data_IF_132396398515
#
_entry.id   IF_132396398515
#
_cell.length_a   1.000
_cell.length_b   1.000
_cell.length_c   1.000
_cell.angle_alpha   90.00
_cell.angle_beta   90.00
_cell.angle_gamma   90.00
#
_symmetry.space_group_name_H-M   'P 1'
#
loop_
_entity.id
_entity.type
_entity.pdbx_description
1 polymer ?
#
# COMPACT_ATOMS: atom_id res chain seq x y z
N UNK A 1 -45.16 -53.38 15.72
CA UNK A 1 -44.10 -53.30 14.64
C UNK A 1 -44.52 -52.26 13.57
N UNK A 2 -44.37 -51.09 14.04
CA UNK A 2 -44.40 -49.99 13.03
C UNK A 2 -43.90 -48.53 13.44
N UNK A 3 -43.18 -48.37 14.85
CA UNK A 3 -42.43 -47.29 15.23
C UNK A 3 -41.15 -46.90 15.06
N UNK A 4 -40.43 -48.56 14.86
CA UNK A 4 -38.90 -48.87 14.97
C UNK A 4 -38.25 -48.43 13.15
N UNK A 5 -39.10 -47.67 12.49
CA UNK A 5 -37.83 -47.76 11.14
C UNK A 5 -38.32 -46.04 10.75
N UNK A 6 -38.18 -45.48 11.39
CA UNK A 6 -37.76 -43.53 11.22
C UNK A 6 -36.77 -43.56 12.26
N UNK A 7 -36.16 -43.86 12.67
CA UNK A 7 -34.69 -43.71 13.08
C UNK A 7 -33.50 -44.44 12.30
N UNK A 8 -33.86 -44.66 11.38
CA UNK A 8 -32.63 -45.17 10.54
C UNK A 8 -32.39 -44.68 8.98
N UNK A 9 -32.65 -43.50 9.32
CA UNK A 9 -32.63 -42.62 7.62
C UNK A 9 -32.16 -41.65 8.08
N UNK A 10 -31.48 -41.00 9.38
CA UNK A 10 -30.95 -40.17 9.69
C UNK A 10 -29.01 -40.12 9.05
N UNK A 11 -29.28 -41.13 7.79
CA UNK A 11 -27.77 -41.33 6.99
C UNK A 11 -26.70 -39.58 7.34
N UNK A 12 -26.26 -39.27 8.38
CA UNK A 12 -25.26 -38.61 8.21
C UNK A 12 -24.65 -37.76 7.32
N UNK A 13 -25.72 -36.90 7.10
CA UNK A 13 -24.86 -35.81 6.31
C UNK A 13 -24.33 -34.67 7.02
N UNK A 14 -23.21 -35.48 7.43
CA UNK A 14 -22.03 -34.81 7.72
C UNK A 14 -21.54 -33.70 6.76
N UNK A 15 -22.40 -32.65 6.66
CA UNK A 15 -21.87 -31.81 6.14
C UNK A 15 -20.51 -31.18 6.36
N UNK A 16 -19.82 -31.61 5.91
CA UNK A 16 -18.18 -31.03 5.90
C UNK A 16 -18.55 -29.28 5.34
N UNK A 17 -18.77 -28.72 6.16
CA UNK A 17 -18.45 -27.46 6.18
C UNK A 17 -16.96 -27.41 5.99
N UNK A 18 -16.59 -27.66 4.74
CA UNK A 18 -15.10 -27.21 4.37
C UNK A 18 -14.87 -25.53 4.63
N UNK A 19 -14.50 -25.04 6.06
CA UNK A 19 -14.06 -24.06 6.23
C UNK A 19 -13.37 -23.81 5.33
N UNK A 20 -13.61 -23.08 3.92
CA UNK A 20 -12.89 -23.00 3.28
C UNK A 20 -11.01 -22.13 4.10
N UNK A 21 -10.28 -22.75 4.55
CA UNK A 21 -9.14 -22.69 5.66
C UNK A 21 -8.98 -21.28 4.77
N UNK A 22 -8.87 -20.12 4.93
CA UNK A 22 -8.49 -19.05 4.34
C UNK A 22 -7.28 -19.10 3.80
N UNK A 23 -6.67 -19.12 2.40
CA UNK A 23 -5.35 -19.10 1.87
C UNK A 23 -4.85 -17.89 2.56
N UNK A 24 -4.17 -17.76 3.62
CA UNK A 24 -2.74 -16.61 3.82
C UNK A 24 -1.10 -17.15 3.60
N UNK A 25 -1.18 -16.87 2.34
CA UNK A 25 0.40 -16.73 1.80
C UNK A 25 1.38 -15.89 3.04
N UNK A 26 2.55 -17.04 3.08
CA UNK A 26 3.60 -15.88 3.87
C UNK A 26 4.99 -16.64 3.90
N UNK A 27 5.87 -15.88 3.85
CA UNK A 27 7.32 -16.02 3.64
C UNK A 27 8.46 -14.99 4.51
N UNK A 28 9.36 -15.48 5.56
CA UNK A 28 10.45 -15.17 5.96
C UNK A 28 11.76 -15.43 5.21
N UNK A 29 12.27 -14.35 5.05
CA UNK A 29 13.83 -14.77 4.47
C UNK A 29 14.93 -13.77 5.30
N UNK A 30 16.49 -13.89 5.40
CA UNK A 30 17.30 -13.70 5.63
C UNK A 30 17.69 -12.64 4.41
N UNK A 31 18.26 -11.71 5.02
CA UNK A 31 18.70 -10.25 4.10
C UNK A 31 19.79 -10.86 3.46
N UNK A 32 20.65 -11.30 4.30
CA UNK A 32 22.14 -11.39 3.64
C UNK A 32 22.56 -12.69 2.88
N UNK A 33 21.88 -13.89 3.30
CA UNK A 33 22.09 -15.01 2.76
C UNK A 33 20.99 -15.64 1.28
N UNK A 34 19.42 -14.83 1.63
CA UNK A 34 18.49 -15.15 0.71
C UNK A 34 17.95 -16.50 1.48
N UNK A 35 18.45 -17.03 2.85
CA UNK A 35 17.64 -18.35 3.36
C UNK A 35 16.47 -17.85 3.47
N UNK A 36 15.43 -19.26 3.29
CA UNK A 36 14.19 -18.59 3.59
C UNK A 36 14.12 -19.89 4.77
N UNK A 37 13.69 -18.90 5.97
CA UNK A 37 13.13 -19.11 7.50
C UNK A 37 11.90 -19.87 7.71
N UNK A 38 10.91 -19.50 7.38
CA UNK A 38 9.45 -20.11 6.91
C UNK A 38 8.62 -19.50 5.90
N UNK A 39 8.09 -20.32 5.04
CA UNK A 39 7.20 -19.96 4.11
C UNK A 39 5.88 -20.96 4.48
N UNK A 40 5.14 -20.69 4.14
CA UNK A 40 3.61 -21.28 3.46
C UNK A 40 2.90 -20.48 2.05
N UNK A 41 2.19 -21.67 1.21
CA UNK A 41 1.73 -21.11 -0.02
C UNK A 41 2.27 -20.06 -0.49
N UNK A 42 3.74 -20.40 -1.01
CA UNK A 42 5.05 -18.83 -1.27
C UNK A 42 4.05 -18.94 -2.72
N UNK A 43 4.09 -19.11 -3.61
CA UNK A 43 3.56 -19.65 -4.59
C UNK A 43 2.11 -18.96 -5.73
N UNK A 44 1.35 -18.71 -4.73
CA UNK A 44 -0.27 -18.52 -4.74
C UNK A 44 -0.13 -16.95 -5.16
N UNK A 45 -0.62 -16.94 -6.72
CA UNK A 45 -0.93 -15.80 -6.96
C UNK A 45 -1.66 -14.63 -6.02
N UNK A 46 -1.61 -13.90 -5.89
CA UNK A 46 -2.43 -12.69 -4.61
C UNK A 46 -2.47 -11.64 -5.42
N UNK A 47 -3.27 -10.36 -4.85
CA UNK A 47 -3.54 -9.21 -5.43
C UNK A 47 -2.53 -8.32 -4.29
N UNK A 48 -1.28 -7.93 -5.18
CA UNK A 48 -0.17 -7.15 -3.81
C UNK A 48 -1.16 -6.18 -3.26
N UNK A 49 -1.94 -5.44 -3.92
CA UNK A 49 -2.51 -3.86 -2.93
C UNK A 49 -1.50 -3.08 -3.30
N UNK A 50 -1.34 -2.33 -2.38
CA UNK A 50 -0.30 -1.06 -2.07
C UNK A 50 1.18 -1.53 -2.11
N UNK A 51 1.38 -2.95 -1.93
CA UNK A 51 2.69 -3.47 -2.03
C UNK A 51 3.48 -3.21 -2.81
N UNK A 52 2.69 -2.82 -4.15
CA UNK A 52 3.35 -2.68 -5.52
C UNK A 52 4.28 -1.13 -5.40
N UNK A 53 3.68 -0.24 -4.17
CA UNK A 53 4.31 0.97 -4.08
C UNK A 53 5.86 0.53 -3.71
N UNK A 54 6.35 -1.09 -3.77
CA UNK A 54 7.77 -1.21 -3.41
C UNK A 54 8.08 -1.26 -4.71
N UNK A 55 7.54 -1.82 -5.53
CA UNK A 55 8.35 -1.91 -7.17
C UNK A 55 8.51 -0.27 -7.47
N UNK A 56 7.53 0.23 -7.52
CA UNK A 56 7.48 2.09 -7.87
C UNK A 56 8.97 2.36 -7.13
N UNK A 57 9.03 2.03 -6.04
CA UNK A 57 10.34 2.88 -4.71
C UNK A 57 11.58 2.16 -5.62
N UNK A 58 11.65 1.06 -5.70
CA UNK A 58 12.70 0.26 -5.90
C UNK A 58 12.95 0.76 -7.58
N UNK A 59 11.86 1.00 -8.88
CA UNK A 59 12.28 1.91 -10.04
C UNK A 59 12.84 2.91 -9.74
N UNK A 60 12.24 3.50 -8.86
CA UNK A 60 12.75 4.95 -8.90
C UNK A 60 14.33 5.04 -7.63
N UNK A 61 14.62 4.23 -6.90
CA UNK A 61 15.65 4.29 -6.36
C UNK A 61 16.79 3.80 -7.11
N UNK A 62 16.25 2.75 -8.28
CA UNK A 62 18.08 2.54 -9.52
C UNK A 62 17.98 3.98 -9.69
N UNK A 63 16.97 4.31 -10.52
CA UNK A 63 17.40 6.02 -11.33
C UNK A 63 18.08 6.59 -10.28
N UNK A 64 17.51 7.28 -9.00
CA UNK A 64 18.15 7.85 -7.88
C UNK A 64 19.82 7.40 -8.18
N UNK A 65 19.75 5.90 -7.50
CA UNK A 65 20.86 5.29 -7.35
C UNK A 65 22.40 5.44 -8.96
N UNK A 66 21.71 5.86 -9.72
CA UNK A 66 22.54 6.18 -11.35
C UNK A 66 22.56 7.50 -11.34
N UNK A 67 22.39 8.44 -11.12
CA UNK A 67 22.42 9.54 -11.02
C UNK A 67 21.30 10.18 -12.28
N UNK A 68 20.46 9.07 -12.40
CA UNK A 68 19.57 9.73 -13.88
C UNK A 68 18.39 10.89 -13.69
N UNK A 69 17.73 10.79 -12.15
CA UNK A 69 17.10 11.42 -11.28
C UNK A 69 17.98 12.23 -9.97
N UNK A 70 16.96 13.03 -9.66
CA UNK A 70 17.82 13.81 -7.86
C UNK A 70 16.27 13.49 -7.13
N UNK A 71 16.81 13.18 -5.71
CA UNK A 71 15.87 13.38 -4.97
C UNK A 71 14.84 14.97 -4.51
N UNK A 72 15.32 16.16 -5.10
CA UNK A 72 15.03 17.14 -5.72
C UNK A 72 14.57 17.47 -6.54
N UNK A 73 13.41 16.26 -7.44
CA UNK A 73 13.22 16.55 -8.74
C UNK A 73 12.07 16.89 -8.74
N UNK A 74 11.01 18.06 -9.02
CA UNK A 74 9.97 18.47 -8.85
C UNK A 74 8.79 17.40 -9.42
N UNK A 75 8.20 17.08 -8.50
CA UNK A 75 6.93 16.29 -8.28
C UNK A 75 5.46 17.01 -8.93
N UNK A 76 4.63 17.46 -10.30
CA UNK A 76 3.62 18.05 -10.06
C UNK A 76 2.32 17.09 -10.47
N UNK A 77 1.77 17.31 -9.47
CA UNK A 77 0.18 16.31 -9.17
C UNK A 77 -0.37 16.40 -10.36
N UNK A 78 -0.79 15.23 -11.58
CA UNK A 78 -1.21 16.20 -12.44
C UNK A 78 -3.11 15.82 -12.26
N UNK A 79 -4.12 16.51 -13.14
CA UNK A 79 -5.28 16.29 -13.11
C UNK A 79 -5.51 14.98 -12.86
N UNK A 80 -5.43 13.54 -13.23
CA UNK A 80 -5.37 12.21 -13.33
C UNK A 80 -4.95 11.85 -11.93
N UNK A 81 -3.68 12.18 -11.60
CA UNK A 81 -3.22 12.04 -10.22
C UNK A 81 -4.16 12.45 -9.15
N UNK A 82 -4.90 13.56 -8.78
CA UNK A 82 -5.64 13.99 -8.29
C UNK A 82 -6.62 13.23 -7.96
N UNK A 83 -6.85 12.64 -8.73
CA UNK A 83 -8.48 11.81 -9.04
C UNK A 83 -8.42 10.73 -8.69
N UNK A 84 -7.31 10.14 -8.13
CA UNK A 84 -6.88 8.53 -7.59
C UNK A 84 -7.73 8.40 -6.44
N UNK A 85 -8.45 7.06 -6.94
CA UNK A 85 -9.40 6.88 -5.37
C UNK A 85 -8.82 6.55 -3.86
N UNK A 86 -9.28 6.82 -2.90
CA UNK A 86 -8.73 6.47 -1.82
C UNK A 86 -7.25 6.51 -1.40
N UNK A 87 -7.31 6.74 -0.33
CA UNK A 87 -5.24 7.01 0.18
C UNK A 87 -4.54 7.95 -0.54
N UNK A 88 -5.14 9.09 -0.68
CA UNK A 88 -4.43 10.08 -1.22
C UNK A 88 -3.52 11.20 -0.45
N UNK A 89 -2.85 11.41 -1.22
CA UNK A 89 -2.45 13.28 -0.41
C UNK A 89 -3.26 14.02 0.33
N UNK A 90 -4.22 14.40 -0.65
CA UNK A 90 -4.98 15.35 -0.19
C UNK A 90 -4.97 16.58 -1.28
N UNK A 91 -3.38 16.86 -1.33
CA UNK A 91 -3.18 17.61 -2.37
C UNK A 91 -3.62 17.85 -3.39
N UNK A 92 -3.72 19.51 -4.42
CA UNK A 92 -4.58 19.67 -5.36
C UNK A 92 -4.13 19.05 -6.81
N UNK A 93 -4.60 19.53 -7.86
CA UNK A 93 -3.82 19.52 -9.16
C UNK A 93 -3.19 20.08 -9.22
N UNK A 94 -1.63 20.30 -9.92
CA UNK A 94 -0.77 21.88 -9.99
C UNK A 94 -0.10 21.89 -8.56
N UNK A 95 -0.28 21.00 -7.54
CA UNK A 95 0.11 21.11 -6.28
C UNK A 95 2.01 20.65 -6.79
N UNK A 96 3.33 21.03 -6.02
CA UNK A 96 4.64 20.63 -6.15
C UNK A 96 4.98 20.13 -5.54
N UNK A 97 5.63 19.18 -5.21
CA UNK A 97 6.83 18.62 -4.12
C UNK A 97 8.17 18.65 -4.57
N UNK A 98 8.99 17.98 -3.93
CA UNK A 98 10.25 17.32 -4.06
C UNK A 98 9.91 15.50 -4.45
N UNK A 99 10.68 14.75 -5.41
CA UNK A 99 11.01 13.41 -5.08
C UNK A 99 10.41 13.03 -3.87
N UNK A 100 12.10 13.42 -2.78
CA UNK A 100 12.47 12.57 -1.65
C UNK A 100 10.79 13.14 -0.70
N UNK A 101 9.79 14.29 -0.76
CA UNK A 101 9.16 13.80 -0.15
C UNK A 101 8.19 13.58 -0.45
N UNK A 102 7.81 13.10 -1.80
CA UNK A 102 6.59 12.27 -2.53
C UNK A 102 7.16 10.59 -1.99
N UNK A 103 8.23 10.48 -1.93
CA UNK A 103 8.45 9.17 -1.53
C UNK A 103 8.11 8.66 -0.01
N UNK A 104 8.70 9.81 0.38
CA UNK A 104 8.68 9.52 1.88
C UNK A 104 6.84 9.62 2.48
N UNK A 105 6.06 10.47 1.89
CA UNK A 105 4.50 10.34 2.07
C UNK A 105 3.98 9.02 1.68
N UNK A 106 4.59 8.45 0.73
CA UNK A 106 4.04 7.52 -0.35
C UNK A 106 4.30 6.20 0.62
N UNK A 107 5.61 6.34 1.19
CA UNK A 107 5.67 5.07 1.75
C UNK A 107 5.21 5.09 3.23
N UNK A 108 4.71 6.08 3.85
CA UNK A 108 4.57 6.32 5.17
C UNK A 108 2.79 5.73 5.01
N UNK A 109 1.71 6.56 4.32
CA UNK A 109 0.29 7.11 4.16
C UNK A 109 0.06 5.94 2.78
N UNK A 110 1.08 5.41 1.90
CA UNK A 110 0.80 4.30 1.01
C UNK A 110 -0.11 5.33 -0.10
N UNK A 111 -0.03 6.60 -0.48
CA UNK A 111 -0.69 7.61 -1.40
C UNK A 111 -0.64 7.19 -2.86
N UNK A 112 -1.75 7.34 -3.40
CA UNK A 112 -2.14 6.81 -4.49
C UNK A 112 -1.57 7.39 -6.08
N UNK A 113 -2.16 8.50 -5.35
CA UNK A 113 -2.06 10.01 -5.93
C UNK A 113 -0.23 10.47 -6.16
N UNK A 114 0.35 10.34 -5.01
CA UNK A 114 1.86 10.37 -5.28
C UNK A 114 2.25 9.85 -5.57
N UNK A 115 2.08 8.24 -5.89
CA UNK A 115 2.56 7.22 -6.37
C UNK A 115 2.51 7.28 -8.24
N UNK A 116 1.05 7.80 -8.69
CA UNK A 116 0.81 8.24 -10.36
C UNK A 116 1.47 9.12 -10.67
N UNK A 117 1.75 10.17 -9.83
CA UNK A 117 2.27 11.40 -9.88
C UNK A 117 3.83 11.41 -10.35
N UNK A 118 4.70 10.38 -9.24
CA UNK A 118 5.98 9.90 -9.41
C UNK A 118 6.17 9.00 -10.43
N UNK A 119 5.07 7.92 -11.19
CA UNK A 119 5.52 7.45 -12.35
C UNK A 119 5.54 8.57 -14.17
N UNK A 120 4.36 9.52 -13.66
CA UNK A 120 4.48 10.17 -14.99
C UNK A 120 5.53 11.07 -14.58
N UNK A 121 6.26 11.45 -13.47
CA UNK A 121 7.30 12.39 -13.55
C UNK A 121 8.74 12.12 -13.83
N UNK A 122 8.62 10.51 -13.94
CA UNK A 122 9.93 9.77 -13.79
C UNK A 122 10.32 8.88 -15.33
N UNK A 123 8.72 8.75 -15.66
CA UNK A 123 8.77 8.03 -16.98
C UNK A 123 7.83 8.43 -18.43
N UNK A 124 7.58 9.90 -17.99
CA UNK A 124 6.79 10.57 -18.46
C UNK A 124 5.29 10.43 -19.05
N UNK A 125 4.84 9.01 -18.32
CA UNK A 125 3.71 8.52 -18.28
C UNK A 125 3.22 7.57 -17.39
N UNK A 126 2.35 6.70 -16.65
CA UNK A 126 2.20 5.71 -15.99
C UNK A 126 2.78 4.58 -16.80
N UNK A 127 1.92 4.34 -17.85
CA UNK A 127 2.14 3.39 -18.86
C UNK A 127 4.03 2.78 -19.44
N UNK A 128 4.82 3.90 -19.53
CA UNK A 128 5.58 4.07 -19.71
C UNK A 128 6.54 3.35 -18.58
N UNK A 129 5.84 3.98 -17.26
CA UNK A 129 6.57 3.28 -15.62
C UNK A 129 5.98 2.03 -15.13
N UNK A 130 5.02 1.29 -15.74
CA UNK A 130 4.60 0.27 -15.52
C UNK A 130 5.61 -0.74 -16.65
N UNK A 131 6.06 -0.34 -17.86
CA UNK A 131 6.71 -0.83 -18.52
C UNK A 131 8.27 -1.60 -17.70
N UNK A 132 8.63 -0.22 -16.82
CA UNK A 132 10.12 -0.58 -16.67
C UNK A 132 9.79 -1.19 -14.94
N UNK A 133 8.36 -1.19 -14.59
CA UNK A 133 8.01 -1.76 -13.09
C UNK A 133 8.28 -3.77 -13.90
N UNK A 134 7.69 -4.27 -15.00
CA UNK A 134 7.63 -5.25 -15.32
C UNK A 134 9.09 -5.77 -15.74
N UNK A 135 10.15 -4.74 -16.42
CA UNK A 135 11.08 -4.99 -16.81
C UNK A 135 11.88 -5.43 -15.41
N UNK A 136 11.49 -4.39 -14.60
CA UNK A 136 12.51 -4.83 -13.51
C UNK A 136 12.11 -6.14 -12.75
N UNK A 137 11.06 -6.49 -12.88
CA UNK A 137 10.28 -7.76 -12.20
C UNK A 137 11.02 -9.03 -13.06
N UNK A 138 10.68 -8.96 -13.53
CA UNK A 138 11.30 -10.23 -15.02
C UNK A 138 13.00 -9.81 -14.65
N UNK A 139 13.56 -8.66 -14.94
CA UNK A 139 15.16 -8.74 -14.52
C UNK A 139 15.47 -9.90 -12.73
N UNK A 140 14.45 -9.54 -11.81
CA UNK A 140 14.95 -9.68 -10.82
C UNK A 140 14.39 -11.47 -10.67
N UNK A 141 13.74 -11.90 -11.61
CA UNK A 141 13.28 -13.09 -11.71
C UNK A 141 11.77 -13.68 -10.56
N UNK A 142 11.16 -12.19 -10.66
CA UNK A 142 9.52 -12.45 -10.06
C UNK A 142 8.39 -12.86 -10.83
N UNK A 143 8.77 -13.75 -11.67
CA UNK A 143 8.03 -14.57 -12.19
C UNK A 143 5.77 -14.86 -11.85
N UNK A 144 6.01 -14.83 -10.71
CA UNK A 144 4.92 -14.84 -10.61
C UNK A 144 4.18 -13.54 -10.50
N UNK A 145 4.68 -12.45 -10.78
CA UNK A 145 4.39 -11.34 -10.89
C UNK A 145 3.68 -10.53 -12.21
N UNK A 146 2.98 -9.76 -12.35
CA UNK A 146 2.67 -8.86 -12.76
C UNK A 146 1.93 -7.54 -12.36
N UNK A 147 2.93 -6.08 -12.52
CA UNK A 147 2.40 -4.81 -12.63
C UNK A 147 1.33 -3.90 -13.19
N UNK A 148 0.39 -3.96 -13.40
CA UNK A 148 -1.41 -2.94 -14.26
C UNK A 148 -0.94 -1.71 -13.61
N UNK A 149 -0.19 -1.21 -12.83
CA UNK A 149 0.01 0.26 -12.53
C UNK A 149 0.79 0.35 -11.49
N UNK A 150 1.21 1.69 -11.01
CA UNK A 150 2.36 1.84 -9.90
C UNK A 150 1.72 2.57 -8.45
N UNK A 151 0.38 2.13 -8.20
CA UNK A 151 -0.38 2.55 -7.08
C UNK A 151 -0.57 1.48 -6.38
N UNK A 152 -1.00 0.30 -6.86
CA UNK A 152 -1.45 -0.96 -6.56
C UNK A 152 -2.86 -0.94 -6.21
N UNK A 153 -4.09 0.22 -7.02
CA UNK A 153 -5.20 0.52 -7.21
C UNK A 153 -5.47 -1.39 -7.87
N UNK A 154 -6.85 -1.47 -7.46
CA UNK A 154 -7.40 -2.51 -8.21
C UNK A 154 -7.47 -3.16 -9.62
N UNK A 155 -6.17 -3.86 -9.95
CA UNK A 155 -6.46 -4.54 -11.43
C UNK A 155 -6.19 -6.10 -11.35
N UNK A 156 -6.81 -6.83 -11.97
CA UNK A 156 -6.98 -8.35 -12.19
C UNK A 156 -5.96 -8.90 -12.91
N UNK A 157 -4.90 -7.59 -13.70
CA UNK A 157 -3.82 -8.00 -14.23
C UNK A 157 -2.58 -7.65 -13.01
N UNK A 158 -3.28 -6.76 -12.02
CA UNK A 158 -1.70 -6.35 -10.97
C UNK A 158 -1.95 -7.99 -9.80
N UNK A 159 -0.67 -8.60 -9.91
CA UNK A 159 -0.88 -9.88 -9.08
C UNK A 159 0.47 -9.92 -8.45
N UNK A 160 0.62 -10.68 -7.81
CA UNK A 160 2.24 -11.16 -7.09
C UNK A 160 2.04 -12.26 -6.62
N UNK A 161 3.23 -12.96 -5.90
CA UNK A 161 3.54 -13.86 -4.78
C UNK A 161 3.83 -13.57 -3.71
N UNK A 162 4.28 -14.04 -2.50
CA UNK A 162 4.92 -13.98 -1.18
C UNK A 162 6.45 -14.02 -1.16
N UNK A 163 6.76 -15.08 -2.54
CA UNK A 163 8.11 -15.32 -2.61
C UNK A 163 8.75 -13.92 -3.58
N UNK A 164 8.20 -13.66 -4.57
CA UNK A 164 8.44 -12.35 -5.52
C UNK A 164 8.61 -11.36 -4.59
N UNK A 165 7.32 -11.05 -3.54
CA UNK A 165 7.28 -9.73 -3.17
C UNK A 165 8.60 -9.87 -1.92
N UNK A 166 8.79 -10.99 -1.32
CA UNK A 166 10.04 -10.94 -0.29
C UNK A 166 11.24 -10.99 -1.45
N UNK A 167 12.13 -11.15 -2.21
CA UNK A 167 12.58 -11.38 -3.29
C UNK A 167 12.78 -9.81 -3.48
N UNK A 168 11.47 -8.78 -4.04
CA UNK A 168 11.93 -7.50 -4.24
C UNK A 168 12.29 -7.13 -3.42
N UNK A 169 11.72 -6.89 -2.00
CA UNK A 169 12.02 -6.30 -0.63
C UNK A 169 13.64 -6.78 0.05
N UNK A 170 14.12 -8.17 -0.17
CA UNK A 170 15.19 -8.51 -0.19
C UNK A 170 16.50 -7.41 -0.97
N UNK A 171 15.99 -7.67 -2.33
CA UNK A 171 16.72 -6.75 -3.21
C UNK A 171 17.00 -5.17 -3.06
N UNK A 172 15.88 -5.03 -2.65
CA UNK A 172 15.69 -3.51 -2.34
C UNK A 172 16.48 -2.99 -1.00
N UNK A 173 16.51 -4.10 0.21
CA UNK A 173 17.59 -3.73 0.97
C UNK A 173 18.93 -3.56 0.70
N UNK A 174 19.38 -4.72 -0.18
CA UNK A 174 20.68 -4.82 -0.72
C UNK A 174 21.21 -4.18 -1.77
N UNK A 175 20.46 -3.67 -2.31
CA UNK A 175 20.66 -2.54 -3.59
C UNK A 175 20.41 -1.29 -3.15
N UNK A 176 19.85 -0.44 -2.08
CA UNK A 176 19.81 0.11 -2.08
C UNK A 176 19.31 0.69 -0.67
N UNK A 177 20.74 0.56 0.68
CA UNK A 177 20.46 0.49 1.98
C UNK A 177 20.52 2.17 2.34
N UNK A 178 21.24 2.55 1.44
CA UNK A 178 21.28 4.04 1.79
C UNK A 178 19.64 4.76 1.84
N UNK A 179 18.68 4.22 0.54
CA UNK A 179 17.53 4.56 1.18
C UNK A 179 16.26 3.86 1.79
N UNK A 180 16.80 3.08 2.93
CA UNK A 180 16.53 2.33 4.02
C UNK A 180 15.36 3.11 4.94
N UNK A 181 15.88 4.59 5.14
CA UNK A 181 15.23 5.55 6.10
C UNK A 181 13.60 6.08 5.53
N UNK A 182 12.96 5.58 4.28
CA UNK A 182 11.82 6.17 3.76
C UNK A 182 10.82 5.21 4.88
N UNK A 183 11.41 3.82 4.77
CA UNK A 183 10.38 2.78 5.44
C UNK A 183 10.28 2.36 6.80
N UNK A 184 11.18 3.35 7.59
CA UNK A 184 10.60 3.74 8.72
C UNK A 184 10.67 4.97 9.38
N UNK A 185 10.04 6.28 8.72
CA UNK A 185 9.52 7.29 9.04
C UNK A 185 8.22 6.80 10.03
N UNK A 186 7.97 7.22 11.15
CA UNK A 186 6.75 6.85 12.10
C UNK A 186 5.88 7.76 11.69
N UNK A 187 5.50 8.74 11.25
CA UNK A 187 4.61 9.48 10.79
C UNK A 187 4.57 10.69 10.26
N UNK A 188 4.06 11.28 9.17
CA UNK A 188 3.95 12.68 8.47
C UNK A 188 3.72 13.58 8.87
N UNK A 189 3.73 14.97 9.42
CA UNK A 189 3.32 16.23 9.33
C UNK A 189 3.33 16.78 8.24
N UNK A 190 1.61 17.20 7.61
CA UNK A 190 1.92 17.96 6.55
C UNK A 190 1.83 19.46 6.74
N UNK A 191 1.85 19.79 8.37
CA UNK A 191 1.11 20.89 8.61
C UNK A 191 0.15 21.40 8.79
N UNK A 192 0.11 23.09 8.70
CA UNK A 192 -1.27 23.70 8.40
C UNK A 192 -1.92 22.88 9.57
N UNK A 193 -2.18 22.87 10.87
CA UNK A 193 -2.85 21.94 11.36
C UNK A 193 -3.96 20.96 10.87
N UNK A 194 -2.81 20.35 10.03
CA UNK A 194 -3.53 18.90 9.60
C UNK A 194 -3.39 18.14 10.76
N UNK A 195 -4.13 17.09 10.72
CA UNK A 195 -3.68 15.76 11.89
C UNK A 195 -2.81 15.15 11.37
N UNK A 196 -1.48 15.10 11.90
CA UNK A 196 -0.41 14.05 12.29
C UNK A 196 -0.91 12.80 11.36
N UNK A 197 -0.52 11.93 10.10
CA UNK A 197 -0.41 10.90 9.61
C UNK A 197 0.44 9.83 9.86
N UNK A 198 0.02 8.73 11.10
CA UNK A 198 0.99 8.02 11.30
C UNK A 198 1.15 6.86 10.07
N UNK A 199 2.32 6.09 10.22
CA UNK A 199 2.60 4.92 8.94
C UNK A 199 1.74 3.50 9.63
N UNK A 200 1.36 3.40 8.41
CA UNK A 200 0.08 2.37 8.15
C UNK A 200 0.55 0.47 8.97
N UNK A 201 1.62 0.92 9.24
CA UNK A 201 2.66 -0.44 9.34
C UNK A 201 2.80 0.04 10.81
N UNK A 202 2.23 -0.82 11.36
CA UNK A 202 2.15 -0.43 13.31
C UNK A 202 2.70 -0.84 14.01
N UNK A 203 3.91 -2.16 13.40
CA UNK A 203 5.11 -2.32 14.10
C UNK A 203 5.94 -1.55 14.37
N UNK A 204 6.10 -0.15 13.68
CA UNK A 204 6.65 1.21 13.46
C UNK A 204 7.19 1.64 14.78
N UNK A 205 7.98 1.34 15.69
CA UNK A 205 8.43 1.78 17.08
C UNK A 205 7.86 1.09 18.28
N UNK A 206 7.36 -0.30 17.11
CA UNK A 206 6.64 -1.28 18.50
C UNK A 206 7.23 -2.39 18.72
N UNK A 207 8.31 -2.70 17.48
CA UNK A 207 9.14 -4.48 17.56
C UNK A 207 10.60 -3.89 17.32
N UNK A 208 10.87 -4.63 18.44
CA UNK A 208 12.52 -4.29 18.78
C UNK A 208 13.36 -5.11 17.20
N UNK A 209 13.73 -3.84 16.84
CA UNK A 209 14.69 -3.96 15.39
C UNK A 209 14.00 -3.52 13.82
N UNK A 210 12.63 -3.04 14.35
CA UNK A 210 11.49 -2.68 13.14
C UNK A 210 12.00 -1.63 12.04
N UNK A 211 12.46 -1.64 10.91
CA UNK A 211 12.92 -0.69 10.30
C UNK A 211 12.33 -0.41 8.54
N UNK A 212 11.00 -1.29 9.04
CA UNK A 212 9.91 -1.44 7.53
C UNK A 212 9.16 -2.11 7.43
N UNK A 213 8.50 -2.30 6.07
CA UNK A 213 8.39 -1.47 4.97
C UNK A 213 7.26 -0.88 4.36
N UNK A 214 5.95 -2.01 4.03
CA UNK A 214 4.94 -1.75 3.35
C UNK A 214 3.85 -2.21 3.96
N UNK A 215 2.54 -1.58 4.22
CA UNK A 215 1.26 -2.37 4.06
C UNK A 215 0.83 -1.99 2.75
N UNK A 216 -0.03 -3.10 2.10
CA UNK A 216 -1.36 -3.13 1.69
C UNK A 216 -2.59 -3.48 1.92
N UNK A 217 -3.80 -3.02 1.29
CA UNK A 217 -5.14 -3.41 1.14
C UNK A 217 -5.65 -2.86 0.26
N UNK A 218 -6.80 -4.40 -0.18
CA UNK A 218 -8.00 -3.81 -0.64
C UNK A 218 -9.01 -4.97 -0.67
N UNK A 219 -10.08 -4.83 -0.63
CA UNK A 219 -11.06 -5.61 -0.59
C UNK A 219 -10.92 -7.40 -1.11
N UNK A 220 -10.07 -7.47 -2.32
CA UNK A 220 -10.20 -8.36 -2.74
C UNK A 220 -8.20 -9.27 -2.53
N UNK A 221 -7.82 -8.14 -1.71
CA UNK A 221 -6.34 -8.93 -1.13
C UNK A 221 -6.11 -9.13 0.26
N UNK A 222 -7.17 -8.97 0.89
CA UNK A 222 -7.25 -8.97 2.53
C UNK A 222 -5.87 -7.68 2.86
N UNK A 223 -5.48 -7.96 4.24
CA UNK A 223 -4.61 -7.06 4.64
C UNK A 223 -3.64 -7.79 4.63
N UNK A 224 -2.36 -7.12 3.94
CA UNK A 224 -1.03 -7.44 3.26
C UNK A 224 0.16 -6.65 4.27
N UNK A 225 1.53 -7.07 4.44
CA UNK A 225 2.36 -6.52 4.97
C UNK A 225 3.77 -7.03 4.95
N UNK A 226 4.95 -6.22 4.17
CA UNK A 226 6.21 -6.72 4.11
C UNK A 226 6.71 -5.78 5.18
N UNK A 227 6.89 -6.65 6.18
CA UNK A 227 7.64 -6.27 7.09
C UNK A 227 9.38 -6.45 7.28
N UNK A 228 10.42 -5.66 7.88
CA UNK A 228 11.63 -5.66 8.12
C UNK A 228 12.20 -5.39 9.19
N UNK A 229 12.98 -6.05 10.10
CA UNK A 229 13.57 -5.86 11.41
C UNK A 229 15.31 -5.51 11.17
N UNK A 230 16.16 -5.43 11.80
CA UNK A 230 17.30 -5.28 11.73
C UNK A 230 17.86 -5.39 13.18
N UNK A 231 18.44 -6.84 13.82
CA UNK A 231 19.28 -7.24 14.68
C UNK A 231 20.60 -7.25 14.04
N UNK A 232 21.48 -7.06 15.24
CA UNK A 232 23.29 -7.00 15.34
C UNK A 232 23.62 -7.45 13.91
N UNK A 233 23.12 -6.29 12.91
CA UNK A 233 23.34 -6.12 11.42
C UNK A 233 23.20 -7.40 10.81
N UNK A 234 22.23 -8.00 11.58
CA UNK A 234 21.21 -9.26 10.66
C UNK A 234 19.85 -8.59 10.28
N UNK A 235 19.26 -8.34 9.48
CA UNK A 235 18.19 -8.27 8.84
C UNK A 235 17.32 -9.22 8.20
N UNK A 236 15.86 -9.47 8.94
CA UNK A 236 15.24 -10.33 8.29
C UNK A 236 13.90 -9.87 7.51
N UNK A 237 12.97 -10.13 6.85
CA UNK A 237 11.88 -10.00 6.24
C UNK A 237 11.27 -10.95 6.16
N UNK A 238 9.87 -10.60 6.87
CA UNK A 238 8.37 -11.25 6.41
C UNK A 238 7.28 -10.58 5.68
N UNK A 239 7.00 -11.50 4.84
CA UNK A 239 5.93 -11.22 3.96
C UNK A 239 4.72 -11.69 4.19
N UNK A 240 3.39 -11.21 4.56
CA UNK A 240 2.14 -12.14 4.73
C UNK A 240 0.86 -11.35 3.95
N UNK A 241 0.42 -12.07 3.29
CA UNK A 241 -0.80 -11.59 2.18
C UNK A 241 -1.77 -12.09 2.49
N UNK A 242 -3.11 -11.31 2.36
CA UNK A 242 -4.34 -11.99 2.81
C UNK A 242 -4.52 -12.10 4.34
N UNK A 243 -4.19 -11.52 5.32
CA UNK A 243 -4.56 -11.57 6.50
C UNK A 243 -6.19 -10.64 6.90
N UNK A 244 -6.94 -11.71 7.76
CA UNK A 244 -8.23 -10.96 8.18
C UNK A 244 -8.20 -9.36 8.23
N UNK A 245 -7.24 -9.06 9.23
CA UNK A 245 -7.62 -7.95 9.98
C UNK A 245 -6.54 -7.40 9.86
N UNK A 246 -6.24 -6.18 10.66
CA UNK A 246 -4.97 -5.80 10.73
C UNK A 246 -3.87 -6.07 11.86
N UNK A 247 -4.53 -6.85 13.26
CA UNK A 247 -4.27 -7.16 14.45
C UNK A 247 -3.93 -8.67 13.98
N UNK A 248 -4.45 -9.26 13.17
CA UNK A 248 -3.90 -10.44 12.91
C UNK A 248 -2.34 -10.60 12.07
N UNK A 249 -2.40 -9.55 10.70
CA UNK A 249 -1.57 -9.10 10.28
C UNK A 249 -0.10 -8.73 10.62
N UNK A 250 -0.40 -7.76 11.35
CA UNK A 250 0.89 -7.53 12.55
C UNK A 250 1.63 -8.53 13.51
N UNK A 251 0.14 -9.24 14.08
CA UNK A 251 0.95 -10.39 15.25
C UNK A 251 1.50 -11.89 14.15
N UNK A 252 1.19 -11.56 13.15
CA UNK A 252 1.87 -12.59 12.47
C UNK A 252 3.14 -12.08 11.64
N UNK A 253 3.17 -11.02 11.36
CA UNK A 253 4.73 -10.25 11.01
C UNK A 253 5.78 -10.30 12.41
N UNK A 254 5.09 -10.05 13.27
CA UNK A 254 6.24 -9.73 14.58
C UNK A 254 6.63 -11.21 14.70
N UNK A 255 5.69 -12.56 14.87
CA UNK A 255 5.97 -13.72 14.85
C UNK A 255 7.17 -14.61 14.12
N UNK A 256 6.62 -14.06 12.85
CA UNK A 256 7.64 -14.56 11.19
C UNK A 256 9.19 -13.82 11.67
N UNK A 257 9.08 -12.47 12.33
CA UNK A 257 10.29 -11.88 12.36
C UNK A 257 11.09 -12.44 13.34
N UNK A 258 10.45 -12.98 14.39
CA UNK A 258 11.00 -13.25 16.01
C UNK A 258 11.68 -14.82 15.51
N UNK A 259 10.30 -15.89 14.90
CA UNK A 259 11.33 -16.96 14.49
C UNK A 259 12.39 -16.87 13.33
N UNK A 260 12.61 -15.89 13.01
CA UNK A 260 13.94 -15.50 11.40
C UNK A 260 15.01 -15.34 12.89
N UNK A 261 15.08 -14.48 13.54
CA UNK A 261 16.27 -13.74 14.26
C UNK A 261 16.65 -15.37 15.56
N UNK A 262 15.44 -16.36 15.37
CA UNK A 262 16.31 -17.74 16.56
C UNK A 262 16.48 -18.45 15.22
N UNK A 263 16.34 -18.71 14.32
CA UNK A 263 16.89 -20.30 13.02
C UNK A 263 17.57 -18.91 12.08
N UNK A 264 18.83 -19.75 11.78
CA UNK A 264 19.51 -19.58 10.08
C UNK A 264 18.83 -19.30 9.24
N UNK A 265 18.32 -20.77 8.68
CA UNK A 265 18.13 -20.92 7.61
C UNK A 265 19.20 -22.20 7.59
N UNK A 266 18.86 -22.51 5.86
CA UNK A 266 19.84 -23.86 5.29
C UNK A 266 19.80 -23.38 3.73
N UNK A 267 21.30 -22.94 3.82
CA UNK A 267 21.72 -22.66 2.59
C UNK A 267 21.26 -23.33 1.19
N UNK A 268 20.15 -24.52 1.31
CA UNK A 268 19.68 -25.04 0.07
C UNK A 268 18.58 -24.79 -0.46
N UNK A 269 18.13 -23.82 0.97
CA UNK A 269 16.56 -23.33 0.37
C UNK A 269 17.05 -21.98 0.81
N UNK A 270 16.66 -20.85 -0.60
CA UNK A 270 16.71 -20.08 -0.63
C UNK A 270 15.88 -19.67 -1.55
N UNK A 271 15.85 -18.00 -1.57
CA UNK A 271 14.34 -17.68 -2.93
C UNK A 271 15.23 -18.06 -4.12
N UNK A 272 16.16 -18.26 -4.34
CA UNK A 272 16.71 -18.77 -6.09
C UNK A 272 16.60 -20.08 -5.95
N UNK A 273 16.59 -21.36 -4.92
CA UNK A 273 16.57 -22.11 -5.23
C UNK A 273 14.93 -23.07 -4.53
N UNK A 274 14.35 -22.33 -4.11
CA UNK A 274 12.96 -22.89 -4.03
C UNK A 274 12.27 -23.05 -5.05
N UNK A 275 11.46 -23.93 -5.59
CA UNK A 275 11.23 -25.00 -6.42
C UNK A 275 9.99 -24.09 -5.85
N UNK A 276 8.78 -23.96 -7.30
CA UNK A 276 7.21 -23.15 -7.36
C UNK A 276 6.55 -24.97 -7.11
N UNK A 277 5.60 -24.15 -6.15
CA UNK A 277 4.69 -25.41 -6.11
C UNK A 277 3.11 -24.87 -5.64
N UNK A 278 2.02 -25.81 -5.57
CA UNK A 278 0.84 -25.09 -5.25
C UNK A 278 0.11 -25.09 -6.20
N UNK A 279 -1.14 -25.12 -5.76
CA UNK A 279 -2.29 -25.37 -6.79
C UNK A 279 -3.04 -23.88 -7.64
N UNK A 280 -2.99 -23.30 -7.18
CA UNK A 280 -3.13 -21.39 -7.68
C UNK A 280 -1.97 -20.80 -8.11
N UNK A 281 -1.13 -20.91 -8.95
CA UNK A 281 -0.39 -20.31 -9.88
C UNK A 281 -0.46 -19.38 -10.92
N UNK A 282 -2.45 -19.79 -11.80
CA UNK A 282 -2.40 -19.39 -12.56
C UNK A 282 -3.59 -17.76 -12.45
N UNK A 283 -3.84 -18.00 -10.68
CA UNK A 283 -5.06 -16.70 -11.17
C UNK A 283 -5.05 -16.27 -9.43
N UNK A 284 -5.10 -14.67 -9.00
CA UNK A 284 -5.26 -14.39 -7.64
C UNK A 284 -6.35 -14.64 -7.10
N UNK A 285 -6.51 -15.35 -5.50
CA UNK A 285 -7.04 -15.04 -4.86
C UNK A 285 -7.91 -13.75 -4.81
N UNK A 286 -9.36 -14.08 -4.35
CA UNK A 286 -10.29 -13.00 -4.31
C UNK A 286 -10.87 -12.85 -3.24
N UNK A 287 -10.23 -12.33 -2.19
CA UNK A 287 -10.82 -12.42 -0.87
C UNK A 287 -12.50 -11.30 -0.33
N UNK A 288 -12.78 -10.53 -1.31
CA UNK A 288 -14.31 -9.66 -1.03
C UNK A 288 -15.20 -10.05 -0.55
N UNK A 289 -15.59 -11.36 -0.69
CA UNK A 289 -16.30 -11.88 0.08
C UNK A 289 -16.38 -12.45 1.48
N UNK A 290 -15.09 -12.31 1.73
CA UNK A 290 -14.79 -12.37 3.25
C UNK A 290 -14.18 -11.26 3.88
N UNK A 291 -13.58 -10.01 3.10
CA UNK A 291 -12.88 -9.04 3.64
C UNK A 291 -13.89 -7.92 3.85
N UNK A 292 -14.79 -7.73 3.15
CA UNK A 292 -15.51 -6.73 3.22
C UNK A 292 -16.80 -6.51 3.31
N UNK A 293 -17.78 -8.04 3.60
CA UNK A 293 -19.37 -8.02 4.46
C UNK A 293 -19.10 -6.80 5.32
N UNK A 294 -20.30 -6.28 5.51
CA UNK A 294 -20.97 -5.78 6.61
C UNK A 294 -19.83 -6.43 8.22
N UNK A 295 -20.43 -7.83 8.43
CA UNK A 295 -20.03 -8.02 8.93
C UNK A 295 -18.35 -8.12 9.48
N UNK A 296 -17.76 -8.40 8.18
CA UNK A 296 -15.74 -8.41 8.61
C UNK A 296 -15.71 -6.61 8.55
N UNK A 297 -16.42 -5.69 8.80
CA UNK A 297 -16.39 -4.22 9.01
C UNK A 297 -16.13 -4.38 10.04
N UNK A 298 -17.61 -5.00 10.72
CA UNK A 298 -17.50 -4.75 12.50
C UNK A 298 -16.37 -5.26 13.06
N UNK A 299 -16.08 -6.70 12.47
CA UNK A 299 -14.81 -7.22 12.90
C UNK A 299 -13.45 -6.50 12.95
N UNK A 300 -13.55 -5.97 11.91
CA UNK A 300 -12.10 -5.08 11.61
C UNK A 300 -12.29 -3.61 13.02
N UNK A 301 -13.60 -3.56 13.26
CA UNK A 301 -13.64 -1.87 14.03
C UNK A 301 -13.01 -2.82 15.98
N UNK A 302 -13.38 -4.04 15.62
CA UNK A 302 -12.82 -4.72 17.26
C UNK A 302 -11.37 -4.77 17.20
N UNK A 303 -10.81 -4.38 16.02
CA UNK A 303 -9.24 -4.86 16.31
C UNK A 303 -9.13 -3.39 16.93
N UNK A 304 -9.59 -2.30 17.21
CA UNK A 304 -9.08 -0.80 18.03
C UNK A 304 -9.75 -1.14 19.21
N UNK A 305 -9.25 -0.11 20.12
CA UNK A 305 -9.61 0.13 21.66
C UNK A 305 -10.26 1.23 21.41
N UNK A 306 -11.25 1.93 22.28
CA UNK A 306 -12.49 2.99 22.74
C UNK A 306 -11.76 4.31 21.82
N UNK A 307 -10.17 4.40 22.51
CA UNK A 307 -9.59 5.56 21.99
C UNK A 307 -8.98 5.59 20.72
N UNK A 308 -9.25 4.64 19.83
CA UNK A 308 -8.85 4.28 18.29
C UNK A 308 -7.47 3.96 18.42
N UNK A 309 -6.70 3.07 19.25
CA UNK A 309 -5.66 2.37 19.01
C UNK A 309 -5.58 0.76 18.59
N UNK A 310 -4.94 0.44 17.87
CA UNK A 310 -4.92 -0.97 17.46
C UNK A 310 -4.15 -1.95 18.49
N UNK A 311 -5.33 -3.13 19.39
CA UNK A 311 -5.27 -3.99 19.67
C UNK A 311 -4.21 -4.86 19.25
N UNK A 312 -3.07 -5.52 20.12
CA UNK A 312 -2.46 -6.01 19.77
C UNK A 312 -2.22 -6.44 21.02
N UNK A 313 -1.75 -7.96 20.80
CA UNK A 313 -1.61 -9.46 22.00
C UNK A 313 -0.59 -10.26 22.14
N UNK A 314 0.50 -9.85 20.67
CA UNK A 314 1.92 -10.71 20.72
C UNK A 314 2.62 -9.99 21.95
N UNK A 315 3.30 -10.64 22.62
CA UNK A 315 4.38 -10.64 23.75
C UNK A 315 5.71 -9.86 22.76
N UNK A 316 5.32 -9.77 21.54
CA UNK A 316 6.93 -8.91 20.67
C UNK A 316 6.41 -7.71 20.08
N UNK A 317 5.22 -7.46 20.50
CA UNK A 317 4.86 -5.94 19.88
C UNK A 317 4.30 -5.20 21.61
N UNK A 318 5.61 -4.28 21.37
CA UNK A 318 5.30 -3.07 22.44
C UNK A 318 4.24 -2.22 22.60
N UNK A 319 3.42 -1.34 23.78
CA UNK A 319 2.95 -0.21 23.57
C UNK A 319 3.85 0.68 22.45
N UNK A 320 2.71 1.50 22.38
CA UNK A 320 3.31 2.73 20.96
C UNK A 320 4.46 3.98 22.31
N UNK A 321 5.50 4.14 21.58
CA UNK A 321 6.33 4.69 22.43
C UNK A 321 5.85 6.55 22.19
N UNK A 322 5.73 6.80 22.81
CA UNK A 322 5.36 8.54 23.20
C UNK A 322 6.30 9.37 22.34
N UNK A 323 7.19 8.74 21.75
CA UNK A 323 8.78 9.57 21.04
C UNK A 323 9.13 9.71 19.57
N UNK A 324 7.67 9.11 19.04
CA UNK A 324 7.63 9.12 17.63
C UNK A 324 7.68 10.63 17.22
N UNK A 325 8.86 11.06 16.53
CA UNK A 325 8.86 12.60 15.79
C UNK A 325 8.61 12.53 14.54
N UNK A 326 7.23 12.96 13.97
CA UNK A 326 7.03 13.12 12.62
C UNK A 326 8.04 13.74 11.88
N UNK A 327 8.10 12.98 10.53
CA UNK A 327 8.67 13.84 9.29
C UNK A 327 7.42 14.88 8.66
N UNK A 328 8.43 16.07 9.14
CA UNK A 328 7.53 17.15 8.82
C UNK A 328 7.87 17.44 7.21
N UNK A 329 6.51 18.08 6.24
CA UNK A 329 6.71 17.51 5.03
C UNK A 329 5.89 19.01 4.28
N UNK A 330 6.60 19.68 3.32
CA UNK A 330 6.51 21.07 2.70
C UNK A 330 5.65 20.81 0.92
N UNK A 331 5.10 21.58 0.73
CA UNK A 331 5.13 21.76 -0.99
C UNK A 331 6.18 22.54 -1.29
N UNK A 332 6.63 22.09 -2.37
CA UNK A 332 8.11 23.44 -3.13
C UNK A 332 6.41 24.92 -3.74
N UNK A 333 5.32 24.13 -4.07
CA UNK A 333 4.88 25.21 -4.69
C UNK A 333 2.94 25.01 -4.53
N UNK A 334 1.75 25.84 -3.93
CA UNK A 334 0.81 24.90 -4.17
C UNK A 334 0.27 25.85 -5.28
N UNK A 335 -1.06 24.75 -5.88
CA UNK A 335 -1.29 25.16 -6.90
C UNK A 335 -1.63 26.44 -7.28
N UNK A 336 -2.07 27.34 -8.43
CA UNK A 336 -2.11 29.26 -8.73
C UNK A 336 -3.34 28.75 -8.65
N UNK A 337 -4.35 30.17 -7.94
CA UNK A 337 -5.71 30.35 -7.91
C UNK A 337 -5.77 30.79 -9.28
N UNK A 338 -7.01 30.58 -10.44
CA UNK A 338 -7.07 31.37 -11.51
C UNK A 338 -7.67 32.66 -11.11
N UNK A 339 -6.62 33.79 -10.92
CA UNK A 339 -7.32 34.84 -10.36
C UNK A 339 -8.23 34.84 -11.55
N UNK A 340 -9.38 34.99 -10.93
CA UNK A 340 -10.78 35.47 -11.84
C UNK A 340 -10.68 36.78 -11.86
N UNK A 341 -10.09 37.18 -13.24
CA UNK A 341 -10.36 39.03 -13.41
C UNK A 341 -11.69 38.92 -13.68
N UNK A 342 -13.01 39.27 -12.88
CA UNK A 342 -14.30 39.63 -13.41
C UNK A 342 -13.90 41.15 -14.08
N UNK A 343 -14.13 40.72 -15.56
CA UNK A 343 -14.33 42.14 -16.32
C UNK A 343 -15.69 41.99 -16.00
N UNK A 344 -16.33 43.27 -15.25
CA UNK A 344 -17.24 44.22 -15.00
C UNK A 344 -18.35 43.64 -16.14
N UNK A 345 -19.33 43.36 -15.97
CA UNK A 345 -20.06 42.93 -16.74
C UNK A 345 -21.19 44.55 -17.34
N UNK A 346 -20.71 45.20 -18.58
CA UNK A 346 -21.13 45.86 -19.66
C UNK A 346 -22.79 45.68 -19.08
N UNK A 347 -23.13 46.86 -18.98
CA UNK A 347 -24.65 47.26 -18.47
C UNK A 347 -25.34 46.89 -19.64
N UNK A 348 -26.35 46.03 -19.79
CA UNK A 348 -26.97 46.07 -20.84
C UNK A 348 -27.83 47.33 -21.50
N UNK A 349 -27.34 47.57 -22.73
CA UNK A 349 -27.72 48.61 -23.11
C UNK A 349 -29.18 48.68 -23.69
N UNK A 350 -29.88 49.82 -22.43
CA UNK A 350 -31.53 49.69 -22.28
C UNK A 350 -32.29 50.32 -23.71
N UNK A 351 -32.80 50.40 -24.48
CA UNK A 351 -32.94 50.74 -25.93
C UNK A 351 -34.54 51.76 -25.95
N UNK A 352 -34.95 51.65 -24.48
CA UNK A 352 -36.45 51.94 -24.09
C UNK A 352 -36.22 53.60 -23.66
N UNK A 353 -35.49 53.84 -23.17
CA UNK A 353 -35.13 55.61 -22.95
C UNK A 353 -34.86 56.79 -24.09
N UNK A 354 -36.21 56.98 -24.65
CA UNK A 354 -36.78 57.63 -25.35
C UNK A 354 -37.98 58.02 -25.87
N UNK A 355 -38.97 58.97 -25.47
CA UNK A 355 -40.23 59.27 -26.47
C UNK A 355 -41.12 59.86 -25.28
N UNK A 356 -41.21 61.54 -25.29
CA UNK A 356 -41.86 62.27 -25.93
C UNK A 356 -42.49 62.70 -24.67
N UNK A 357 -42.34 63.79 -23.99
CA UNK A 357 -43.42 64.48 -23.27
C UNK A 357 -44.38 65.62 -24.40
N UNK A 358 -45.67 65.33 -24.76
CA UNK A 358 -46.11 66.53 -25.22
C UNK A 358 -46.95 67.21 -24.67
N UNK A 359 -47.38 68.27 -24.84
CA UNK A 359 -48.20 69.31 -23.60
C UNK A 359 -49.51 69.38 -24.22
N UNK A 360 -50.63 68.67 -23.51
CA UNK A 360 -51.83 68.90 -23.54
C UNK A 360 -52.09 70.57 -23.59
N UNK A 361 -52.58 70.99 -25.00
CA UNK A 361 -53.75 72.53 -24.77
C UNK A 361 -54.88 71.65 -24.28
N UNK A 362 -55.07 72.44 -22.93
CA UNK A 362 -57.25 72.68 -22.84
C UNK A 362 -57.88 73.89 -23.80
N UNK A 363 -59.10 73.31 -24.07
CA UNK A 363 -59.68 74.36 -24.57
C UNK A 363 -60.05 75.67 -23.98
#
# INVERSE_FOLDING_TARGET
MQRLFINLFLSLILILTSTFALSQPFISVDVTTGNILKHHQAFERWYPASLTKLMTAYVIFRAMSHGEISPNKPITISEYAAKAPAYRSGYKAGSVLTLDTALSITMVKSTNDLAIAMSEAVAGSQKAFVRKMNSEAKRLGMFGTHFANASGLPDPQNYSTARDIALLAVQIRREFPQYAHYFSIPAIDFGNNRKIQHNSNNLIGRFYGIDGMKTGFICASGFNLVASATRNKRTIIAVILGANNISEREEKAAQLLEIGFLHQGSPQLTLATLKPYGNNITQANNMRQQTCTPEAIKMHANSYDDQGNIILTSPFITAPSSFSHPLVVHLIRSPQTPKITVKPLRKPHNPYKRRTNYPIKKP
#
